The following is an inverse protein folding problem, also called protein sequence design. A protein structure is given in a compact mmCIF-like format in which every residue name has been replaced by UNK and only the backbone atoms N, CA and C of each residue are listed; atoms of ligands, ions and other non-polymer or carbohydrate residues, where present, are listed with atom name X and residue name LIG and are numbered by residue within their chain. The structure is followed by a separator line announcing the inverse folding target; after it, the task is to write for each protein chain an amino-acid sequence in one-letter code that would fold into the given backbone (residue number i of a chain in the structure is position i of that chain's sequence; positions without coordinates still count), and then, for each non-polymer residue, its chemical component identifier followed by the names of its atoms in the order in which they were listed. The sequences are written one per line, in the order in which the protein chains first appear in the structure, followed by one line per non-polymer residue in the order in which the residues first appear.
data_IF_271194174124
#
_entry.id   IF_271194174124
#
_cell.length_a   1.000
_cell.length_b   1.000
_cell.length_c   1.000
_cell.angle_alpha   90.00
_cell.angle_beta   90.00
_cell.angle_gamma   90.00
#
_symmetry.space_group_name_H-M   'P 1'
#
loop_
_entity.id
_entity.type
_entity.pdbx_description
1 polymer ?
#
# COMPACT_ATOMS: atom_id res chain seq x y z
N UNK A 1 2.24 10.49 -4.87
CA UNK A 1 1.89 9.23 -4.30
C UNK A 1 1.58 8.51 -5.21
N UNK A 2 1.24 8.31 -6.67
CA UNK A 2 0.78 7.36 -7.57
C UNK A 2 1.69 6.60 -8.16
N UNK A 3 3.21 7.45 -7.78
CA UNK A 3 4.14 6.05 -8.58
C UNK A 3 4.45 4.78 -7.81
N UNK A 4 4.43 5.07 -6.19
CA UNK A 4 4.61 3.65 -5.44
C UNK A 4 3.72 2.78 -5.94
N UNK A 5 2.84 2.01 -6.28
CA UNK A 5 1.81 1.34 -6.15
C UNK A 5 2.58 0.18 -7.04
N UNK A 6 3.31 0.97 -7.95
CA UNK A 6 3.31 -0.68 -9.25
C UNK A 6 4.55 -0.97 -8.65
N UNK A 7 5.67 -0.35 -8.26
CA UNK A 7 6.55 -0.30 -7.77
C UNK A 7 6.23 -1.70 -6.20
N UNK A 8 5.48 -0.72 -5.14
CA UNK A 8 5.18 -2.06 -4.51
C UNK A 8 4.33 -3.53 -4.68
N UNK A 9 3.96 -3.73 -5.75
CA UNK A 9 2.90 -4.55 -6.29
C UNK A 9 4.62 -5.59 -6.70
N UNK A 10 5.53 -5.06 -7.31
CA UNK A 10 6.79 -5.71 -8.19
C UNK A 10 7.64 -6.42 -6.61
N UNK A 11 7.82 -5.14 -5.74
CA UNK A 11 8.22 -6.02 -4.29
C UNK A 11 7.50 -6.47 -3.76
N UNK A 12 6.65 -6.70 -4.12
CA UNK A 12 5.37 -7.72 -2.88
C UNK A 12 5.33 -9.17 -3.92
N UNK A 13 5.54 -9.39 -4.85
CA UNK A 13 5.59 -10.23 -5.96
C UNK A 13 7.17 -11.00 -5.76
N UNK A 14 8.02 -10.18 -5.83
CA UNK A 14 9.53 -10.38 -5.24
C UNK A 14 9.82 -11.15 -3.81
N UNK A 15 8.75 -11.35 -2.75
CA UNK A 15 8.53 -11.86 -1.83
C UNK A 15 8.97 -10.75 -0.41
N UNK A 16 8.90 -9.46 -0.70
CA UNK A 16 9.02 -8.46 0.13
C UNK A 16 7.71 -9.16 1.37
N UNK A 17 8.47 -8.87 2.92
CA UNK A 17 7.44 -9.35 3.88
C UNK A 17 7.11 -8.29 4.92
N UNK A 18 7.81 -7.28 4.86
CA UNK A 18 7.67 -6.05 5.32
C UNK A 18 8.09 -4.52 4.38
N UNK A 19 6.50 -3.57 4.44
CA UNK A 19 7.55 -2.35 3.52
C UNK A 19 6.92 -1.21 4.69
N UNK A 20 8.17 -0.39 4.57
CA UNK A 20 7.97 0.65 5.25
C UNK A 20 8.48 1.91 4.44
N UNK A 21 7.56 2.92 4.43
CA UNK A 21 7.06 3.76 3.51
C UNK A 21 7.00 5.08 4.21
N UNK A 22 7.61 5.98 4.01
CA UNK A 22 8.23 7.22 4.68
C UNK A 22 7.49 8.07 3.72
N UNK A 23 6.33 8.91 4.31
CA UNK A 23 5.34 10.02 3.13
C UNK A 23 5.60 11.48 4.17
N UNK A 24 5.40 12.28 2.97
CA UNK A 24 4.98 13.74 3.26
C UNK A 24 3.50 14.35 3.06
N UNK A 25 2.85 14.13 3.88
CA UNK A 25 1.23 14.55 3.38
C UNK A 25 0.34 15.16 4.33
N UNK A 26 0.48 16.48 4.18
CA UNK A 26 0.62 17.38 5.16
C UNK A 26 -1.45 17.80 5.15
N UNK A 27 -1.80 17.42 4.15
CA UNK A 27 -3.47 17.59 3.63
C UNK A 27 -4.30 16.08 4.57
N UNK A 28 -5.45 16.63 4.18
CA UNK A 28 -6.82 15.89 4.57
C UNK A 28 -6.76 14.31 3.78
N UNK A 29 -5.78 14.15 2.75
CA UNK A 29 -5.67 13.49 2.07
C UNK A 29 -5.28 11.86 2.99
N UNK A 30 -4.33 12.11 3.90
CA UNK A 30 -3.75 11.54 4.85
C UNK A 30 -4.77 10.41 5.52
N UNK A 31 -6.10 10.96 5.47
CA UNK A 31 -7.32 10.18 6.48
C UNK A 31 -7.50 9.18 5.21
N UNK A 32 -7.00 9.22 4.15
CA UNK A 32 -7.62 8.13 3.20
C UNK A 32 -6.38 7.10 2.79
N UNK A 33 -5.02 7.88 3.12
CA UNK A 33 -3.73 6.86 2.82
C UNK A 33 -3.54 5.84 4.00
N UNK A 34 -3.93 5.85 5.03
CA UNK A 34 -4.28 5.31 5.97
C UNK A 34 -5.06 4.00 5.83
N UNK A 35 -6.41 4.47 5.24
CA UNK A 35 -6.99 3.54 4.54
C UNK A 35 -6.81 2.37 3.61
N UNK A 36 -5.80 3.02 2.77
CA UNK A 36 -5.23 2.66 1.87
C UNK A 36 -4.17 1.61 2.10
N UNK A 37 -3.52 1.75 3.09
CA UNK A 37 -2.52 1.39 3.96
C UNK A 37 -2.71 -0.12 4.57
N UNK A 38 -3.74 0.20 4.84
CA UNK A 38 -4.49 -0.98 5.95
C UNK A 38 -5.06 -1.98 4.85
N UNK A 39 -5.64 -1.40 3.80
CA UNK A 39 -6.50 -2.05 2.65
C UNK A 39 -5.25 -3.05 1.75
N UNK A 40 -4.35 -2.60 1.69
CA UNK A 40 -2.83 -2.57 1.28
C UNK A 40 -2.30 -3.83 1.88
N UNK A 41 -2.23 -4.02 3.07
CA UNK A 41 -1.55 -4.63 4.11
C UNK A 41 -2.31 -6.19 4.17
N UNK A 42 -3.75 -5.97 4.03
CA UNK A 42 -4.35 -7.43 4.16
C UNK A 42 -4.62 -7.85 2.80
N UNK A 43 -4.63 -7.04 1.99
CA UNK A 43 -4.65 -7.57 0.61
C UNK A 43 -3.29 -8.15 -0.22
N UNK A 44 -2.12 -7.95 0.14
CA UNK A 44 -1.06 -8.50 -0.02
C UNK A 44 -0.28 -8.87 1.22
N UNK A 45 -0.87 -9.22 2.37
CA UNK A 45 -0.43 -10.30 3.06
C UNK A 45 0.80 -9.35 3.24
N UNK A 46 1.21 -8.45 3.63
CA UNK A 46 2.34 -8.25 4.46
C UNK A 46 2.29 -7.35 5.89
N UNK A 47 3.35 -7.34 6.32
CA UNK A 47 3.18 -5.90 7.43
C UNK A 47 3.86 -4.48 6.52
N UNK A 48 2.85 -3.52 6.75
CA UNK A 48 3.34 -2.18 6.46
C UNK A 48 2.98 -0.97 7.28
N UNK A 49 4.17 -0.40 7.41
CA UNK A 49 4.65 0.62 8.14
C UNK A 49 4.64 2.07 7.23
N UNK A 50 4.00 2.89 7.35
CA UNK A 50 4.03 4.01 6.95
C UNK A 50 3.90 5.24 7.72
N UNK A 51 5.03 5.80 7.31
CA UNK A 51 5.74 6.85 8.33
C UNK A 51 5.41 8.48 7.93
N UNK A 52 4.42 8.82 8.26
CA UNK A 52 4.30 10.69 7.40
C UNK A 52 4.73 11.34 8.73
N UNK A 53 5.51 12.64 8.35
CA UNK A 53 6.03 13.79 9.01
C UNK A 53 5.05 14.47 10.03
N UNK A 54 5.45 15.11 10.53
CA UNK A 54 4.86 16.12 11.09
C UNK A 54 5.58 17.28 11.24
N UNK A 55 4.70 18.54 11.21
CA UNK A 55 4.91 20.00 11.20
C UNK A 55 4.51 20.22 9.56
N UNK A 56 5.20 21.43 9.63
CA UNK A 56 4.44 21.96 7.77
C UNK A 56 4.55 21.35 6.82
N UNK A 57 5.23 19.98 6.78
CA UNK A 57 5.40 19.44 5.61
C UNK A 57 4.79 18.28 5.49
N UNK A 58 4.09 18.03 6.91
CA UNK A 58 3.32 16.53 7.30
C UNK A 58 2.38 16.97 8.47
N UNK A 59 0.80 16.20 8.60
CA UNK A 59 0.06 15.87 9.53
C UNK A 59 0.15 14.93 10.15
N UNK A 60 1.12 14.03 10.49
CA UNK A 60 1.64 13.28 11.19
C UNK A 60 0.31 11.53 10.90
N UNK A 61 -0.56 11.13 12.01
CA UNK A 61 -0.76 10.44 11.04
C UNK A 61 -0.23 9.08 10.76
N UNK A 62 1.19 8.45 11.33
CA UNK A 62 1.58 7.15 10.97
C UNK A 62 0.87 5.88 11.01
N UNK A 63 0.59 5.19 10.17
CA UNK A 63 0.28 3.88 10.70
C UNK A 63 1.00 2.39 10.34
N UNK A 64 0.87 1.48 11.07
CA UNK A 64 1.14 -0.01 11.29
C UNK A 64 0.17 -1.50 11.04
N UNK A 65 0.59 -1.60 10.42
CA UNK A 65 -0.79 -2.95 10.24
C UNK A 65 0.23 -4.50 9.63
N UNK A 66 -0.71 -5.39 10.26
CA UNK A 66 -0.07 -6.56 9.91
C UNK A 66 -0.83 -7.16 8.54
N UNK A 67 -0.44 -8.64 8.50
CA UNK A 67 -0.46 -9.31 6.92
C UNK A 67 -2.18 -9.24 7.09
N UNK A 68 -2.71 -9.25 8.15
CA UNK A 68 -4.17 -9.40 8.47
C UNK A 68 -5.39 -8.37 8.03
N UNK A 69 -4.57 -7.08 8.36
CA UNK A 69 -5.13 -5.35 7.74
C UNK A 69 -5.38 -5.29 9.33
N UNK A 70 -5.01 -6.05 10.64
CA UNK A 70 -4.98 -5.49 12.09
C UNK A 70 -4.12 -3.88 12.08
N UNK A 71 -4.64 -2.75 12.32
CA UNK A 71 -3.64 -1.80 12.72
C UNK A 71 -3.18 -1.81 14.27
N UNK A 72 -1.91 -2.25 14.05
CA UNK A 72 -0.71 -2.17 15.13
C UNK A 72 -0.71 -1.35 15.82
N UNK A 73 -0.61 -0.45 15.30
CA UNK A 73 -0.85 1.70 16.14
C UNK A 73 -0.62 2.81 14.80
N UNK A 74 -1.58 3.89 15.25
CA UNK A 74 -1.75 4.88 14.35
C UNK A 74 -0.95 6.36 15.51
N UNK A 75 -0.42 6.49 14.50
CA UNK A 75 0.00 8.15 15.57
C UNK A 75 -0.95 9.48 15.54
N UNK A 76 -1.14 9.86 16.08
CA UNK A 76 -1.71 11.48 16.60
C UNK A 76 -0.66 12.54 15.35
N UNK A 77 -0.94 13.41 15.72
CA UNK A 77 -0.86 14.65 14.43
C UNK A 77 0.62 15.10 15.67
N UNK A 78 1.40 14.51 16.23
CA UNK A 78 2.25 15.17 17.05
C UNK A 78 3.51 13.98 16.45
N UNK A 79 4.98 14.33 17.13
CA UNK A 79 5.90 13.45 16.62
C UNK A 79 5.71 12.15 18.15
N UNK A 80 6.15 10.59 17.22
CA UNK A 80 5.58 9.75 17.86
C UNK A 80 6.52 8.98 17.93
N UNK A 81 6.82 7.96 19.13
CA UNK A 81 8.19 6.87 19.00
C UNK A 81 7.08 6.04 19.29
N UNK A 82 7.34 4.73 17.96
CA UNK A 82 6.26 3.42 18.60
C UNK A 82 7.04 2.31 18.42
N UNK A 83 7.13 0.77 18.87
CA UNK A 83 7.45 0.01 18.35
C UNK A 83 6.60 -0.71 18.16
N UNK A 84 6.62 -1.98 16.69
CA UNK A 84 5.64 -3.22 16.81
C UNK A 84 6.69 -4.46 16.76
N UNK A 85 6.10 -5.09 17.08
CA UNK A 85 6.32 -6.84 16.70
C UNK A 85 5.98 -7.29 15.54
N UNK A 86 6.88 -7.98 15.23
CA UNK A 86 6.99 -8.40 13.15
C UNK A 86 6.96 -9.78 13.72
N UNK A 87 6.05 -10.70 13.28
CA UNK A 87 6.68 -12.01 13.25
C UNK A 87 6.20 -12.81 11.38
N UNK A 88 7.41 -12.97 11.39
CA UNK A 88 7.50 -13.35 9.74
C UNK A 88 6.35 -14.36 9.41
N UNK A 89 6.57 -15.31 10.24
CA UNK A 89 5.89 -16.67 10.01
C UNK A 89 3.94 -16.73 9.84
N UNK A 90 3.91 -15.50 10.27
CA UNK A 90 1.96 -14.74 10.46
C UNK A 90 2.19 -14.72 8.67
N UNK A 91 3.31 -13.24 8.36
CA UNK A 91 3.16 -13.50 6.79
C UNK A 91 2.99 -14.66 5.87
N UNK A 92 4.10 -15.78 6.22
CA UNK A 92 3.96 -16.61 5.55
C UNK A 92 2.96 -17.98 5.45
N UNK A 93 1.99 -18.16 6.64
CA UNK A 93 0.97 -18.48 6.98
C UNK A 93 -0.18 -18.16 6.31
N UNK A 94 -0.22 -16.70 6.14
CA UNK A 94 -1.32 -15.75 5.74
C UNK A 94 -1.37 -15.85 4.33
N UNK A 95 0.07 -16.06 3.56
CA UNK A 95 0.12 -15.88 1.93
C UNK A 95 -0.51 -17.77 1.51
N UNK A 96 0.43 -18.60 2.62
CA UNK A 96 -0.14 -19.92 2.69
C UNK A 96 -1.42 -20.29 2.55
N UNK A 97 -1.62 -19.47 3.69
CA UNK A 97 -3.94 -20.58 3.82
C UNK A 97 -4.94 -19.39 3.71
N UNK A 98 -4.14 -18.42 3.59
CA UNK A 98 -5.41 -16.73 3.36
C UNK A 98 -6.17 -16.77 4.97
N UNK A 99 -6.61 -15.73 4.68
CA UNK A 99 -7.83 -15.55 5.96
C UNK A 99 -8.68 -16.50 6.19
N UNK A 100 -8.92 -17.25 6.78
CA UNK A 100 -10.19 -18.56 6.69
C UNK A 100 -9.89 -19.14 5.05
N UNK A 101 -8.82 -19.35 4.84
CA UNK A 101 -8.68 -19.79 3.64
C UNK A 101 -9.20 -18.98 2.10
N UNK A 102 -9.59 -17.45 2.41
CA UNK A 102 -9.95 -16.63 1.33
C UNK A 102 -8.65 -15.40 1.36
N UNK A 103 -8.65 -14.69 0.56
CA UNK A 103 -7.57 -13.61 -0.02
C UNK A 103 -6.29 -14.19 -0.60
N UNK A 104 -5.91 -14.83 -1.01
CA UNK A 104 -5.25 -15.22 -1.78
C UNK A 104 -4.01 -15.06 -2.86
N UNK A 105 -4.36 -13.53 -3.00
CA UNK A 105 -3.93 -12.88 -4.05
C UNK A 105 -2.89 -13.05 -5.14
N UNK A 106 -1.17 -13.77 -4.12
CA UNK A 106 -0.52 -13.81 -4.77
C UNK A 106 0.21 -15.15 -5.51
N UNK A 107 -1.13 -16.14 -4.81
CA UNK A 107 -1.31 -17.59 -5.41
C UNK A 107 -1.95 -17.03 -7.00
N UNK A 108 -3.25 -16.40 -6.44
CA UNK A 108 -3.77 -15.98 -7.75
C UNK A 108 -3.27 -15.28 -9.04
N UNK A 109 -2.42 -14.20 -8.79
CA UNK A 109 -1.78 -13.65 -9.75
C UNK A 109 -0.73 -14.62 -10.35
N UNK A 110 -0.14 -15.56 -9.52
CA UNK A 110 1.15 -17.00 -10.53
C UNK A 110 0.03 -17.65 -11.13
N UNK A 111 -1.49 -17.68 -10.37
CA UNK A 111 -1.81 -18.61 -11.40
C UNK A 111 -2.66 -18.30 -12.80
N UNK A 112 -3.24 -17.20 -12.68
CA UNK A 112 -3.92 -16.60 -13.44
C UNK A 112 -3.27 -15.32 -13.70
N UNK A 113 -2.42 -15.16 -14.41
CA UNK A 113 -1.02 -14.27 -15.55
C UNK A 113 -2.13 -13.61 -15.91
N UNK A 114 -2.20 -12.13 -15.60
CA UNK A 114 -3.18 -11.37 -16.03
C UNK A 114 -2.49 -10.47 -18.08
N UNK A 115 -1.53 -11.57 -18.53
CA UNK A 115 -0.85 -11.15 -19.86
C UNK A 115 -1.86 -11.07 -20.65
N UNK A 116 -3.07 -11.92 -21.21
CA UNK A 116 -3.49 -12.06 -22.05
C UNK A 116 -4.43 -11.19 -22.37
N UNK A 117 -4.91 -11.03 -21.33
CA UNK A 117 -6.71 -10.53 -21.35
C UNK A 117 -6.60 -8.76 -21.37
N UNK A 118 -5.09 -8.44 -20.88
CA UNK A 118 -5.17 -7.10 -20.90
C UNK A 118 -4.47 -6.35 -22.11
N UNK A 119 -3.64 -7.29 -22.75
CA UNK A 119 -3.35 -6.77 -23.95
C UNK A 119 -3.97 -6.97 -25.74
N UNK A 120 -4.89 -8.06 -25.25
CA UNK A 120 -6.21 -8.51 -26.24
C UNK A 120 -7.60 -7.37 -26.41
N UNK A 121 -7.83 -6.73 -24.47
CA UNK A 121 -8.72 -6.40 -24.48
C UNK A 121 -9.04 -4.56 -24.05
N UNK A 122 -7.54 -4.38 -23.71
CA UNK A 122 -6.99 -2.61 -23.72
C UNK A 122 -7.98 -1.76 -24.88
N UNK A 123 -9.04 -1.59 -24.01
CA UNK A 123 -9.89 -0.18 -24.62
C UNK A 123 -9.47 1.03 -24.38
N UNK A 124 -8.21 0.91 -25.25
CA UNK A 124 -7.16 2.10 -26.02
C UNK A 124 -8.31 3.26 -25.68
N UNK A 125 -9.56 3.08 -26.51
CA UNK A 125 -10.77 4.68 -26.58
C UNK A 125 -11.14 4.70 -24.75
N UNK A 126 -11.22 3.93 -24.13
CA UNK A 126 -11.57 4.52 -23.05
C UNK A 126 -10.51 4.93 -22.09
N UNK A 127 -9.13 4.56 -21.89
CA UNK A 127 -8.42 5.11 -21.18
C UNK A 127 -7.45 6.28 -22.18
N UNK A 128 -7.68 6.63 -23.50
CA UNK A 128 -7.48 7.56 -24.18
C UNK A 128 -8.90 8.68 -23.47
N UNK A 129 -10.04 8.07 -23.31
CA UNK A 129 -10.89 9.63 -23.37
C UNK A 129 -10.42 9.82 -21.79
N UNK A 130 -9.76 9.27 -20.78
CA UNK A 130 -9.43 9.98 -19.63
C UNK A 130 -8.63 11.14 -19.56
N UNK A 131 -8.19 11.73 -20.92
CA UNK A 131 -7.00 12.18 -20.89
C UNK A 131 -5.60 12.47 -20.09
N UNK A 132 -4.84 13.69 -20.69
CA UNK A 132 -3.46 13.65 -19.77
C UNK A 132 -3.47 13.68 -18.35
N UNK A 133 -2.20 12.61 -17.58
CA UNK A 133 -1.70 12.53 -16.11
C UNK A 133 -1.90 14.16 -16.18
N UNK A 134 -2.63 14.58 -14.78
CA UNK A 134 -2.37 15.83 -14.20
C UNK A 134 -1.71 15.69 -13.36
N UNK A 135 -0.28 16.20 -13.28
CA UNK A 135 0.31 16.20 -12.61
C UNK A 135 0.32 17.61 -12.06
N UNK A 136 -0.03 17.79 -9.92
CA UNK A 136 0.02 18.96 -9.62
C UNK A 136 1.98 19.38 -9.82
N UNK A 137 1.47 20.68 -10.08
CA UNK A 137 3.00 21.29 -10.01
C UNK A 137 3.71 21.70 -8.84
N UNK A 138 4.61 21.42 -8.64
CA UNK A 138 5.59 22.21 -7.39
C UNK A 138 5.65 23.62 -7.36
N UNK A 139 5.31 24.60 -6.93
CA UNK A 139 5.10 25.74 -6.97
C UNK A 139 6.57 26.11 -6.44
N UNK A 140 7.79 26.36 -7.15
CA UNK A 140 8.72 26.63 -6.81
C UNK A 140 9.02 28.07 -6.39
N UNK A 141 8.67 28.26 -4.86
CA UNK A 141 8.87 29.94 -4.62
C UNK A 141 9.90 29.81 -3.75
#
# INVERSE_FOLDING_TARGET
MIFGFQRLVEHLMSGAELIINPTMTPTKDRDIETVMVQATAAQQQCYYVDINSVGEQGCGKSIACDPEGNVLHISNHQEDIFTIEVDFDLVRNSRKNGIMGLGQNLKSYRDNPFSSMIEEKRNENYLESLGELIQQKHKDE
#
